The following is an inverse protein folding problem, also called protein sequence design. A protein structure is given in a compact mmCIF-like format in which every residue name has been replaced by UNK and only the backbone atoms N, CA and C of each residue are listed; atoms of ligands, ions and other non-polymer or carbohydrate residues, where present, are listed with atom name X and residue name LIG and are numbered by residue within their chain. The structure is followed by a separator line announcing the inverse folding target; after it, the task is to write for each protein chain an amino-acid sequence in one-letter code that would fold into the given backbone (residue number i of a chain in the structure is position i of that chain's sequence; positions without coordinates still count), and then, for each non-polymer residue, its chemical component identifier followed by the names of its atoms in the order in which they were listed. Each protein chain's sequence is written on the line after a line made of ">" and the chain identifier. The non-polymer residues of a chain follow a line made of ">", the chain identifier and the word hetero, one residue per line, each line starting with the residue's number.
data_IF_759811752217
#
_entry.id   IF_759811752217
#
_cell.length_a   1.000
_cell.length_b   1.000
_cell.length_c   1.000
_cell.angle_alpha   90.00
_cell.angle_beta   90.00
_cell.angle_gamma   90.00
#
_symmetry.space_group_name_H-M   'P 1'
#
loop_
_entity.id
_entity.type
_entity.pdbx_description
1 polymer ?
#
# COMPACT_ATOMS: atom_id res chain seq x y z
N UNK A 1 24.31 -29.54 12.63
CA UNK A 1 22.24 -29.42 12.87
C UNK A 1 21.94 -29.19 11.24
N UNK A 2 21.10 -30.58 10.85
CA UNK A 2 20.86 -30.01 9.58
C UNK A 2 19.72 -29.04 8.96
N UNK A 3 19.90 -28.33 8.38
CA UNK A 3 19.59 -27.08 7.74
C UNK A 3 18.20 -27.62 7.12
N UNK A 4 17.35 -27.61 7.77
CA UNK A 4 15.64 -27.64 7.16
C UNK A 4 15.67 -26.75 6.55
N UNK A 5 15.45 -26.92 4.99
CA UNK A 5 14.72 -25.74 4.30
C UNK A 5 13.95 -24.99 4.80
N UNK A 6 13.21 -23.85 5.01
CA UNK A 6 11.97 -23.01 5.70
C UNK A 6 11.11 -24.06 3.78
N UNK A 7 9.92 -24.41 4.72
CA UNK A 7 9.32 -25.17 4.01
C UNK A 7 8.19 -23.69 3.31
N UNK A 8 8.63 -22.59 3.58
CA UNK A 8 7.83 -21.40 3.03
C UNK A 8 8.70 -20.73 1.85
N UNK A 9 9.61 -21.26 1.72
CA UNK A 9 10.98 -21.03 0.62
C UNK A 9 10.51 -21.89 -0.24
N UNK A 10 10.28 -21.80 -1.72
CA UNK A 10 10.67 -22.28 -3.10
C UNK A 10 11.16 -21.70 -4.01
N UNK A 11 12.31 -21.27 -4.91
CA UNK A 11 12.51 -20.22 -5.36
C UNK A 11 12.54 -21.14 -7.36
N UNK A 12 12.23 -22.30 -6.94
CA UNK A 12 11.19 -22.89 -8.50
C UNK A 12 10.15 -22.32 -8.67
N UNK A 13 9.28 -21.95 -7.31
CA UNK A 13 8.10 -21.56 -7.97
C UNK A 13 7.70 -20.11 -8.33
N UNK A 14 6.85 -20.12 -9.99
CA UNK A 14 6.48 -19.23 -10.53
C UNK A 14 4.94 -19.40 -10.33
N UNK A 15 4.09 -18.76 -9.70
CA UNK A 15 2.80 -18.87 -9.62
C UNK A 15 2.14 -17.88 -10.80
N UNK A 16 1.16 -18.02 -11.83
CA UNK A 16 0.17 -17.34 -11.99
C UNK A 16 -1.22 -17.90 -12.71
N UNK A 17 -2.22 -16.95 -12.16
CA UNK A 17 -3.48 -17.50 -12.77
C UNK A 17 -4.13 -18.34 -13.80
N UNK A 18 -4.97 -19.24 -14.05
CA UNK A 18 -5.04 -19.49 -15.15
C UNK A 18 -6.40 -18.36 -15.79
N UNK A 19 -6.33 -18.21 -17.21
CA UNK A 19 -7.13 -17.07 -17.66
C UNK A 19 -8.15 -18.09 -18.70
N UNK A 20 -8.75 -17.48 -19.39
CA UNK A 20 -9.69 -17.96 -20.20
C UNK A 20 -10.75 -18.50 -19.65
N UNK A 21 -12.21 -19.46 -20.79
CA UNK A 21 -13.06 -19.82 -19.64
C UNK A 21 -12.94 -20.87 -19.40
N UNK A 22 -11.97 -21.42 -19.49
CA UNK A 22 -12.17 -23.27 -18.97
C UNK A 22 -11.95 -23.26 -17.79
N UNK A 23 -12.88 -24.00 -16.80
CA UNK A 23 -12.64 -24.84 -15.60
C UNK A 23 -11.84 -25.28 -15.66
N UNK A 24 -10.74 -24.42 -14.05
CA UNK A 24 -10.06 -25.87 -13.56
C UNK A 24 -10.84 -26.50 -11.91
N UNK A 25 -11.73 -25.91 -11.65
CA UNK A 25 -12.68 -26.38 -10.94
C UNK A 25 -13.96 -26.38 -11.21
N UNK A 26 -15.04 -27.32 -10.02
CA UNK A 26 -16.37 -27.55 -10.54
C UNK A 26 -17.37 -26.59 -11.37
N UNK A 27 -17.09 -25.19 -10.25
CA UNK A 27 -17.37 -24.10 -10.85
C UNK A 27 -17.18 -22.87 -10.73
N UNK A 28 -17.53 -21.59 -11.25
CA UNK A 28 -17.12 -20.69 -11.38
C UNK A 28 -17.29 -19.98 -9.68
N UNK A 29 -17.54 -20.11 -8.93
CA UNK A 29 -17.41 -20.08 -6.99
C UNK A 29 -16.47 -20.40 -6.76
N UNK A 30 -15.79 -21.68 -7.18
CA UNK A 30 -14.92 -22.05 -6.64
C UNK A 30 -13.15 -21.48 -7.37
N UNK A 31 -13.35 -21.65 -8.58
CA UNK A 31 -12.57 -20.91 -9.77
C UNK A 31 -12.19 -19.84 -9.04
N UNK A 32 -13.33 -19.17 -9.28
CA UNK A 32 -12.97 -17.68 -8.32
C UNK A 32 -11.25 -17.72 -7.36
N UNK A 33 -12.19 -18.69 -6.41
CA UNK A 33 -10.74 -18.73 -5.17
C UNK A 33 -9.89 -19.35 -5.80
N UNK A 34 -9.73 -19.96 -6.25
CA UNK A 34 -8.66 -20.70 -7.20
C UNK A 34 -7.80 -20.00 -7.99
N UNK A 35 -8.20 -19.54 -8.55
CA UNK A 35 -7.42 -17.84 -9.68
C UNK A 35 -6.67 -16.77 -8.87
N UNK A 36 -8.02 -16.42 -7.69
CA UNK A 36 -7.41 -15.18 -6.88
C UNK A 36 -6.03 -15.89 -5.64
N UNK A 37 -5.65 -16.95 -5.25
CA UNK A 37 -5.05 -17.41 -4.55
C UNK A 37 -3.68 -17.29 -5.12
N UNK A 38 -3.84 -17.53 -6.33
CA UNK A 38 -2.42 -18.01 -7.69
C UNK A 38 -2.26 -16.34 -7.83
N UNK A 39 -3.01 -15.75 -8.16
CA UNK A 39 -3.00 -14.29 -8.47
C UNK A 39 -2.37 -13.59 -7.45
N UNK A 40 -2.61 -13.60 -6.42
CA UNK A 40 -2.07 -12.88 -4.90
C UNK A 40 -0.53 -13.31 -5.26
N UNK A 41 0.09 -14.46 -5.68
CA UNK A 41 1.36 -14.76 -6.02
C UNK A 41 2.41 -14.87 -7.19
N UNK A 42 1.38 -14.14 -7.78
CA UNK A 42 1.98 -13.57 -9.59
C UNK A 42 2.92 -12.62 -9.28
N UNK A 43 4.09 -12.70 -9.96
CA UNK A 43 5.47 -11.88 -10.02
C UNK A 43 5.47 -10.78 -10.14
N UNK A 44 4.12 -10.40 -10.87
CA UNK A 44 3.82 -9.25 -11.19
C UNK A 44 3.03 -8.62 -10.32
N UNK A 45 2.32 -9.16 -8.85
CA UNK A 45 2.16 -9.21 -7.62
C UNK A 45 2.16 -8.97 -6.62
N UNK A 46 3.05 -9.84 -5.98
CA UNK A 46 3.51 -10.17 -5.14
C UNK A 46 4.77 -9.56 -4.51
N UNK A 47 5.13 -9.40 -3.34
CA UNK A 47 6.74 -8.73 -3.19
C UNK A 47 7.20 -9.95 -3.23
N UNK A 48 7.62 -10.70 -2.40
CA UNK A 48 8.12 -12.27 -2.48
C UNK A 48 7.49 -13.46 -2.92
N UNK A 49 7.17 -13.71 -4.27
CA UNK A 49 6.35 -14.82 -4.33
C UNK A 49 6.68 -15.95 -4.12
N UNK A 50 7.78 -16.38 -3.86
CA UNK A 50 8.91 -17.56 -3.34
C UNK A 50 8.64 -17.83 -1.86
N UNK A 51 8.31 -16.75 -1.63
CA UNK A 51 8.61 -17.11 -0.12
C UNK A 51 7.38 -16.99 0.58
N UNK A 52 5.86 -17.17 -0.57
CA UNK A 52 4.23 -17.19 0.12
C UNK A 52 3.80 -15.04 0.40
N UNK A 53 4.52 -14.20 0.29
CA UNK A 53 4.85 -12.87 0.98
C UNK A 53 4.24 -12.25 -0.42
N UNK A 54 3.13 -11.43 -0.11
CA UNK A 54 1.61 -10.65 -1.24
C UNK A 54 2.40 -9.26 -0.95
N UNK A 55 2.33 -9.12 0.51
CA UNK A 55 2.97 -7.55 0.96
C UNK A 55 3.41 -6.99 2.27
N UNK A 56 3.52 -5.97 2.70
CA UNK A 56 4.07 -5.69 3.94
C UNK A 56 4.86 -6.45 4.36
N UNK A 57 6.28 -7.44 3.72
CA UNK A 57 7.24 -8.14 4.44
C UNK A 57 6.89 -9.64 4.58
N UNK A 58 5.51 -9.52 5.81
CA UNK A 58 5.02 -11.01 6.30
C UNK A 58 3.90 -11.30 6.02
N UNK A 59 3.26 -10.55 5.09
CA UNK A 59 1.55 -10.93 5.12
C UNK A 59 1.71 -11.91 3.84
N UNK A 60 1.10 -12.97 4.09
CA UNK A 60 0.80 -14.28 3.48
C UNK A 60 0.03 -14.72 2.59
N UNK A 61 -0.07 -15.53 1.50
CA UNK A 61 -1.27 -16.09 0.92
C UNK A 61 -1.37 -17.27 1.49
N UNK A 62 -0.89 -18.37 1.93
CA UNK A 62 -0.61 -19.59 2.41
C UNK A 62 0.17 -20.20 3.32
N UNK A 63 0.28 -20.60 4.42
CA UNK A 63 1.03 -20.79 5.61
C UNK A 63 2.37 -21.31 5.06
N UNK A 64 2.64 -22.53 3.95
CA UNK A 64 3.99 -23.06 3.53
C UNK A 64 3.22 -23.57 2.24
N UNK A 65 4.32 -23.78 1.12
CA UNK A 65 4.31 -24.86 -0.01
C UNK A 65 3.25 -25.89 0.14
N UNK A 66 2.99 -26.79 1.17
CA UNK A 66 2.32 -27.89 1.09
C UNK A 66 1.18 -27.41 1.44
N UNK A 67 0.49 -26.76 2.20
CA UNK A 67 -1.04 -26.00 2.26
C UNK A 67 -1.33 -25.34 1.05
N UNK A 68 -0.30 -24.43 0.57
CA UNK A 68 -0.88 -23.60 -0.59
C UNK A 68 -1.35 -25.07 -1.67
N UNK A 69 -0.71 -25.50 -1.84
CA UNK A 69 -0.70 -27.45 -2.98
C UNK A 69 -2.33 -27.74 -2.21
N UNK A 70 -2.35 -28.30 -1.23
CA UNK A 70 -3.56 -28.60 -0.50
C UNK A 70 -4.88 -27.84 -0.52
N UNK A 71 -4.46 -26.43 -0.35
CA UNK A 71 -5.97 -25.48 -1.23
C UNK A 71 -6.14 -25.64 -2.43
N UNK A 72 -5.22 -25.51 -3.32
CA UNK A 72 -5.60 -25.74 -4.59
C UNK A 72 -6.34 -27.03 -5.03
N UNK A 73 -5.79 -28.18 -4.51
CA UNK A 73 -6.42 -29.46 -4.86
C UNK A 73 -7.69 -29.21 -3.60
N UNK A 74 -8.14 -28.70 -3.18
CA UNK A 74 -9.14 -29.42 -2.13
C UNK A 74 -10.14 -28.37 -3.07
N UNK A 75 -10.07 -26.81 -3.53
CA UNK A 75 -10.74 -25.97 -3.71
C UNK A 75 -10.97 -27.01 -5.78
N UNK A 76 -10.23 -27.66 -6.43
CA UNK A 76 -10.77 -28.14 -7.66
C UNK A 76 -11.59 -28.97 -7.26
N UNK A 77 -11.56 -29.99 -5.89
CA UNK A 77 -12.66 -30.87 -5.56
C UNK A 77 -13.87 -30.56 -4.62
N UNK A 78 -13.86 -29.17 -4.36
CA UNK A 78 -14.58 -28.66 -3.55
C UNK A 78 -16.16 -28.26 -4.71
N UNK A 79 -17.49 -28.61 -3.55
CA UNK A 79 -18.51 -29.09 -4.79
C UNK A 79 -19.45 -27.53 -3.97
N UNK A 80 -20.59 -27.02 -4.42
CA UNK A 80 -21.27 -25.94 -4.65
C UNK A 80 -21.67 -25.66 -2.87
N UNK A 81 -22.05 -26.71 -2.88
CA UNK A 81 -22.87 -26.83 -0.80
C UNK A 81 -21.51 -27.34 -0.46
N UNK A 82 -20.68 -27.33 -0.33
CA UNK A 82 -19.79 -27.73 0.46
C UNK A 82 -18.77 -25.96 0.88
N UNK A 83 -18.37 -25.97 2.18
CA UNK A 83 -17.32 -24.80 2.15
C UNK A 83 -16.28 -25.04 2.84
N UNK A 84 -14.96 -24.88 2.17
CA UNK A 84 -13.78 -24.83 2.68
C UNK A 84 -13.12 -24.00 3.92
N UNK A 85 -13.07 -24.31 5.21
CA UNK A 85 -12.10 -23.77 5.91
C UNK A 85 -10.53 -23.85 6.26
N UNK A 86 -10.32 -22.60 5.77
CA UNK A 86 -8.72 -22.16 5.91
C UNK A 86 -8.20 -21.41 7.02
N UNK A 87 -7.02 -21.62 7.79
CA UNK A 87 -7.35 -21.60 9.41
C UNK A 87 -5.73 -20.73 9.19
N UNK A 88 -5.20 -19.64 9.32
CA UNK A 88 -3.49 -19.01 9.29
C UNK A 88 -3.27 -19.77 7.67
N UNK A 89 -3.80 -19.55 6.92
CA UNK A 89 -2.98 -20.26 5.16
C UNK A 89 -2.82 -21.93 5.72
N UNK A 90 -3.62 -22.41 6.45
CA UNK A 90 -3.73 -24.21 6.29
C UNK A 90 -5.27 -24.84 6.26
N UNK A 91 -5.42 -24.92 5.19
CA UNK A 91 -7.15 -25.78 4.60
C UNK A 91 -7.10 -26.88 5.81
N UNK A 92 -8.39 -26.92 6.98
CA UNK A 92 -8.25 -27.39 7.71
C UNK A 92 -9.76 -28.38 7.69
N UNK A 93 -10.77 -28.19 7.11
CA UNK A 93 -11.45 -28.89 6.61
C UNK A 93 -12.51 -29.01 5.09
N UNK A 94 -13.56 -29.55 4.95
CA UNK A 94 -14.51 -29.25 4.33
C UNK A 94 -15.99 -29.58 5.11
N UNK A 95 -16.80 -28.51 4.76
CA UNK A 95 -18.11 -28.65 5.26
C UNK A 95 -18.96 -28.61 4.33
N UNK A 96 -19.97 -29.63 4.81
CA UNK A 96 -21.34 -29.55 3.81
C UNK A 96 -22.25 -28.26 4.62
N UNK A 97 -22.14 -27.31 3.61
CA UNK A 97 -23.10 -26.37 4.01
C UNK A 97 -24.66 -26.48 3.01
N UNK A 98 -24.47 -25.41 2.22
CA UNK A 98 -25.74 -24.90 1.73
C UNK A 98 -24.84 -23.98 0.15
N UNK A 99 -25.80 -24.00 -0.92
CA UNK A 99 -25.89 -23.38 -2.11
C UNK A 99 -25.43 -21.66 -1.87
N UNK A 100 -26.07 -21.28 -0.88
CA UNK A 100 -26.15 -19.97 -0.73
C UNK A 100 -24.52 -19.81 0.57
N UNK A 101 -23.93 -20.77 0.86
CA UNK A 101 -22.83 -20.25 2.55
C UNK A 101 -21.71 -19.85 1.21
N UNK A 102 -20.79 -19.19 2.32
CA UNK A 102 -19.49 -19.11 1.35
C UNK A 102 -18.63 -20.49 1.25
N UNK A 103 -18.12 -20.24 0.00
CA UNK A 103 -17.14 -21.69 -0.73
C UNK A 103 -16.16 -21.66 0.21
N UNK A 104 -15.50 -20.50 0.50
CA UNK A 104 -14.39 -20.13 1.12
C UNK A 104 -14.22 -19.37 2.99
N UNK A 105 -14.00 -19.81 4.00
CA UNK A 105 -14.16 -19.24 5.10
C UNK A 105 -12.28 -19.16 5.61
N UNK A 106 -12.36 -18.02 6.28
CA UNK A 106 -10.78 -17.32 5.94
C UNK A 106 -11.01 -17.01 7.74
N UNK A 107 -9.93 -17.32 8.46
CA UNK A 107 -9.78 -17.45 9.57
C UNK A 107 -8.18 -16.90 9.49
N UNK A 108 -7.59 -16.00 9.88
CA UNK A 108 -6.28 -15.72 10.08
C UNK A 108 -6.05 -14.75 11.02
N UNK A 109 -4.79 -15.12 11.76
CA UNK A 109 -4.20 -14.29 13.22
C UNK A 109 -5.15 -14.32 13.98
N UNK A 110 -5.44 -15.31 14.26
CA UNK A 110 -6.81 -15.39 15.59
C UNK A 110 -6.10 -15.69 17.19
N UNK A 111 -5.57 -15.18 17.45
CA UNK A 111 -5.17 -15.80 19.08
C UNK A 111 -5.87 -14.59 20.05
N UNK A 112 -6.19 -15.52 21.05
CA UNK A 112 -6.56 -15.32 22.20
C UNK A 112 -6.23 -13.86 22.70
N UNK A 113 -6.56 -13.25 23.33
CA UNK A 113 -6.41 -11.74 23.39
C UNK A 113 -4.99 -11.68 24.30
N UNK A 114 -5.22 -12.55 25.30
CA UNK A 114 -4.65 -12.40 26.69
C UNK A 114 -2.90 -13.05 25.96
N UNK A 115 -2.81 -13.71 25.34
CA UNK A 115 -1.48 -14.29 24.39
C UNK A 115 -1.16 -13.42 23.21
N UNK A 116 -2.29 -11.93 22.51
CA UNK A 116 -2.15 -11.50 21.58
C UNK A 116 -0.88 -10.94 21.73
N UNK A 117 0.35 -11.36 21.41
CA UNK A 117 1.49 -9.90 21.35
C UNK A 117 2.26 -11.01 20.34
N UNK A 118 3.60 -9.47 19.95
CA UNK A 118 4.35 -10.07 18.73
C UNK A 118 5.34 -10.81 19.03
N UNK A 119 6.07 -11.12 20.34
CA UNK A 119 6.60 -12.51 20.85
C UNK A 119 6.18 -13.73 20.36
N UNK A 120 4.18 -13.77 20.77
CA UNK A 120 3.98 -14.80 21.50
C UNK A 120 3.73 -15.26 19.52
N UNK A 121 3.41 -14.11 18.48
CA UNK A 121 2.96 -14.56 17.73
C UNK A 121 4.23 -15.15 16.81
N UNK A 122 5.34 -14.30 16.55
CA UNK A 122 6.59 -14.75 16.31
C UNK A 122 6.92 -15.93 16.38
N UNK A 123 6.72 -16.15 17.63
CA UNK A 123 7.21 -17.95 18.02
C UNK A 123 6.33 -19.16 17.62
N UNK A 124 4.92 -18.67 17.26
CA UNK A 124 4.07 -19.65 16.55
C UNK A 124 4.39 -19.85 15.08
N UNK A 125 4.60 -18.53 14.41
CA UNK A 125 4.74 -18.18 12.79
C UNK A 125 6.36 -19.18 12.76
N UNK A 126 7.31 -18.85 14.22
CA UNK A 126 8.51 -19.68 13.49
C UNK A 126 8.49 -21.13 13.44
N UNK A 127 7.46 -21.60 14.24
CA UNK A 127 7.30 -23.43 14.65
C UNK A 127 6.40 -23.69 13.62
N UNK A 128 5.69 -22.60 12.53
CA UNK A 128 5.09 -23.08 11.39
C UNK A 128 3.22 -23.44 11.58
N UNK A 129 2.95 -23.06 12.98
CA UNK A 129 1.54 -22.76 13.51
C UNK A 129 0.86 -22.28 13.53
N UNK A 130 1.08 -20.98 12.77
CA UNK A 130 0.73 -19.30 12.42
C UNK A 130 1.15 -19.14 11.04
N UNK A 131 0.14 -18.19 10.69
CA UNK A 131 0.33 -17.30 9.40
C UNK A 131 0.21 -16.09 9.84
N UNK A 132 0.95 -15.07 9.25
CA UNK A 132 0.51 -13.47 8.97
C UNK A 132 -0.38 -13.50 8.29
N UNK A 133 -1.40 -13.31 7.63
CA UNK A 133 -2.84 -13.44 6.95
C UNK A 133 -3.25 -11.76 7.20
N UNK A 134 -2.30 -11.11 6.75
CA UNK A 134 -2.83 -9.57 6.67
C UNK A 134 -3.46 -9.25 5.77
N UNK A 135 -5.04 -8.57 6.16
CA UNK A 135 -5.65 -8.40 5.24
C UNK A 135 -6.43 -8.97 3.70
N UNK A 136 -5.97 -7.85 3.12
CA UNK A 136 -6.05 -8.64 1.30
C UNK A 136 -5.07 -9.61 1.24
N UNK A 137 -4.06 -10.21 1.65
CA UNK A 137 -3.11 -11.03 1.41
C UNK A 137 -3.63 -11.80 1.75
N UNK A 138 -4.10 -12.16 2.75
CA UNK A 138 -4.17 -13.81 3.62
C UNK A 138 -6.26 -13.86 3.23
N UNK A 139 -6.78 -13.16 2.43
CA UNK A 139 -8.14 -13.46 1.99
C UNK A 139 -8.23 -13.64 0.25
N UNK A 140 -6.94 -13.43 -0.19
CA UNK A 140 -6.57 -13.43 -1.70
C UNK A 140 -7.33 -12.42 -2.28
N UNK A 141 -7.32 -11.64 -1.98
CA UNK A 141 -8.16 -10.29 -2.67
C UNK A 141 -7.25 -9.46 -2.96
N UNK A 142 -5.97 -9.22 -2.27
CA UNK A 142 -4.86 -8.19 -2.43
C UNK A 142 -4.87 -8.24 -4.41
N UNK A 143 -5.30 -6.74 -5.42
CA UNK A 143 -4.94 -6.82 -6.63
C UNK A 143 -3.80 -5.99 -7.36
N UNK A 144 -3.17 -5.78 -6.44
CA UNK A 144 -1.48 -5.20 -6.79
C UNK A 144 -1.70 -3.54 -6.18
N UNK A 145 -1.12 -2.49 -6.71
CA UNK A 145 -0.87 -1.31 -6.19
C UNK A 145 -1.82 -0.33 -6.36
N UNK A 146 -2.99 -0.70 -7.10
CA UNK A 146 -4.35 0.15 -7.54
C UNK A 146 -5.07 0.15 -6.05
N UNK A 147 -5.00 -0.51 -4.92
CA UNK A 147 -5.75 -0.25 -4.02
C UNK A 147 -5.09 0.97 -3.29
N UNK A 148 -3.63 0.94 -3.08
CA UNK A 148 -2.84 1.89 -2.71
C UNK A 148 -2.65 2.95 -3.18
N UNK A 149 -2.95 3.36 -4.50
CA UNK A 149 -3.58 4.68 -5.36
C UNK A 149 -4.56 4.94 -5.55
N UNK A 150 -5.63 4.25 -5.06
CA UNK A 150 -7.16 4.99 -4.85
C UNK A 150 -7.35 4.82 -3.64
N UNK A 151 -6.58 4.55 -2.32
CA UNK A 151 -6.31 4.81 -0.72
C UNK A 151 -6.15 6.29 -0.38
N UNK A 152 -4.75 6.40 -1.28
CA UNK A 152 -4.17 7.21 -1.43
C UNK A 152 -4.69 8.46 -1.83
N UNK A 153 -5.42 8.60 -3.39
CA UNK A 153 -6.03 9.42 -3.74
C UNK A 153 -7.57 9.80 -3.41
N UNK A 154 -7.91 8.86 -2.52
CA UNK A 154 -9.59 9.23 -1.75
C UNK A 154 -8.81 10.28 -0.41
N UNK A 155 -7.85 9.71 -0.09
CA UNK A 155 -6.93 10.56 1.40
C UNK A 155 -6.98 11.90 0.73
N UNK A 156 -6.20 12.23 -0.21
CA UNK A 156 -5.75 13.36 -0.71
C UNK A 156 -7.10 14.25 -0.99
N UNK A 157 -8.06 13.76 -1.74
CA UNK A 157 -9.54 13.84 -2.24
C UNK A 157 -9.75 14.82 -1.43
N UNK A 158 -10.03 14.18 -0.11
CA UNK A 158 -10.93 14.02 1.61
C UNK A 158 -10.11 15.44 1.81
N UNK A 159 -8.35 15.86 1.83
CA UNK A 159 -7.86 16.62 2.33
C UNK A 159 -8.31 17.57 1.68
N UNK A 160 -8.37 17.89 0.19
CA UNK A 160 -8.77 18.92 -0.44
C UNK A 160 -10.22 19.92 -0.21
N UNK A 161 -11.21 18.34 -0.01
CA UNK A 161 -12.56 19.00 0.03
C UNK A 161 -12.75 19.62 1.61
N UNK A 162 -11.92 18.96 2.19
CA UNK A 162 -12.19 19.23 4.18
C UNK A 162 -10.86 20.91 3.87
N UNK A 163 -10.14 21.11 3.53
CA UNK A 163 -9.02 22.07 3.86
C UNK A 163 -9.03 23.57 2.95
N UNK A 164 -9.49 22.98 1.86
CA UNK A 164 -9.71 23.95 0.40
C UNK A 164 -10.90 23.96 -0.42
N UNK A 165 -11.84 23.34 0.27
CA UNK A 165 -13.88 23.59 -0.44
C UNK A 165 -13.33 23.19 -1.60
N UNK A 166 -12.54 21.60 -1.88
CA UNK A 166 -13.25 20.85 -2.64
C UNK A 166 -11.99 19.82 -3.54
N UNK A 167 -10.65 20.87 -4.20
CA UNK A 167 -10.00 20.75 -4.72
C UNK A 167 -8.27 21.19 -4.33
N UNK A 168 -7.41 19.90 -4.33
CA UNK A 168 -6.57 20.40 -4.58
C UNK A 168 -5.63 21.23 -5.93
N UNK A 169 -5.99 21.80 -6.88
CA UNK A 169 -5.49 22.28 -8.04
C UNK A 169 -5.33 24.16 -7.70
N UNK A 170 -3.79 23.65 -8.47
CA UNK A 170 -2.94 25.09 -7.68
C UNK A 170 -2.67 24.31 -6.41
N UNK A 171 -2.56 23.67 -5.17
CA UNK A 171 -1.63 23.20 -4.75
C UNK A 171 -1.10 22.04 -4.60
N UNK A 172 0.03 21.96 -3.39
CA UNK A 172 1.73 20.90 -3.47
C UNK A 172 1.41 20.21 -2.32
N UNK A 173 1.43 19.10 -2.51
CA UNK A 173 2.35 17.86 -1.25
C UNK A 173 3.21 18.25 -1.21
N UNK A 174 3.77 18.08 0.33
CA UNK A 174 5.09 17.38 0.26
C UNK A 174 5.19 15.90 1.11
N UNK A 175 5.79 15.39 0.56
CA UNK A 175 6.09 13.82 1.26
C UNK A 175 7.63 13.63 0.96
N UNK A 176 7.69 11.84 1.53
CA UNK A 176 8.76 11.20 1.28
C UNK A 176 8.17 9.78 0.97
N UNK A 177 9.28 9.50 0.49
CA UNK A 177 9.34 7.59 0.17
C UNK A 177 8.76 7.07 -0.95
N UNK A 178 9.43 7.15 -1.59
CA UNK A 178 8.85 5.71 -3.57
C UNK A 178 9.26 4.58 -3.64
N UNK A 179 9.18 4.10 -2.31
CA UNK A 179 8.57 2.50 -2.30
C UNK A 179 7.92 2.06 -2.72
N UNK A 180 7.89 0.40 -1.95
CA UNK A 180 6.47 -0.38 -2.01
C UNK A 180 4.81 0.60 -2.10
N UNK A 181 5.06 1.21 -1.07
CA UNK A 181 3.75 1.85 -0.63
C UNK A 181 4.00 3.10 -0.46
N UNK A 182 4.90 3.90 -0.79
CA UNK A 182 5.36 5.49 -1.36
C UNK A 182 5.31 6.03 -2.46
N UNK A 183 5.33 5.00 -3.07
CA UNK A 183 5.30 5.29 -4.93
C UNK A 183 4.18 5.49 -5.37
N UNK A 184 2.91 5.14 -4.66
CA UNK A 184 1.96 5.24 -5.34
C UNK A 184 1.21 6.81 -5.05
N UNK A 185 2.13 7.55 -4.45
CA UNK A 185 1.76 9.10 -3.82
C UNK A 185 1.83 10.08 -4.69
N UNK A 186 2.85 9.72 -5.50
CA UNK A 186 3.22 10.92 -7.03
C UNK A 186 1.48 10.89 -7.76
N UNK A 187 1.06 9.56 -7.73
CA UNK A 187 0.25 9.28 -8.91
C UNK A 187 -1.18 9.83 -8.59
N UNK A 188 -1.49 9.34 -7.03
CA UNK A 188 -2.74 9.74 -6.29
C UNK A 188 -2.65 11.53 -6.22
N UNK A 189 -1.58 11.80 -5.83
CA UNK A 189 -1.65 13.59 -5.85
C UNK A 189 -1.80 14.07 -7.34
N UNK A 190 -1.66 13.27 -8.17
CA UNK A 190 -1.67 14.43 -9.63
C UNK A 190 -2.72 13.63 -9.77
N UNK A 191 -3.82 12.71 -9.61
CA UNK A 191 -5.22 12.60 -9.71
C UNK A 191 -6.03 12.86 -8.92
N UNK A 192 -5.42 13.93 -7.53
CA UNK A 192 -6.40 14.38 -6.48
C UNK A 192 -6.30 16.19 -7.08
N UNK A 193 -5.29 16.43 -8.05
CA UNK A 193 -4.72 17.61 -9.26
C UNK A 193 -4.27 18.52 -8.66
N UNK A 194 -3.07 18.06 -7.91
CA UNK A 194 -1.96 18.97 -7.04
C UNK A 194 -0.72 18.30 -7.62
N UNK A 195 -0.02 19.46 -7.42
CA UNK A 195 1.42 19.26 -7.77
C UNK A 195 1.91 18.48 -6.34
N UNK A 196 2.99 17.74 -6.33
CA UNK A 196 3.53 17.08 -5.51
C UNK A 196 5.24 17.03 -5.18
N UNK A 197 5.67 17.09 -4.44
CA UNK A 197 7.13 17.18 -4.24
C UNK A 197 7.45 15.86 -3.33
N UNK A 198 8.11 15.06 -3.81
CA UNK A 198 8.44 13.53 -3.22
C UNK A 198 9.97 13.10 -3.09
N UNK A 199 10.45 13.14 -1.80
CA UNK A 199 11.46 12.92 -1.56
C UNK A 199 11.85 11.36 -1.49
N UNK A 200 13.08 11.49 -2.25
CA UNK A 200 13.34 9.78 -2.11
C UNK A 200 15.28 9.82 -2.38
N UNK A 201 15.59 9.04 -1.19
CA UNK A 201 16.63 8.70 -0.86
C UNK A 201 17.50 7.68 -2.06
N UNK A 202 17.58 7.10 -2.86
CA UNK A 202 17.48 6.52 -3.78
C UNK A 202 16.87 6.42 -5.50
N UNK A 203 18.10 6.68 -5.66
CA UNK A 203 17.93 6.90 -7.26
C UNK A 203 17.40 5.70 -7.78
N UNK A 204 17.64 4.78 -7.45
CA UNK A 204 16.85 3.42 -8.61
C UNK A 204 15.16 3.88 -8.20
N UNK A 205 14.70 3.75 -7.23
CA UNK A 205 13.45 4.00 -6.40
C UNK A 205 12.91 5.20 -7.49
N UNK A 206 13.60 6.60 -7.77
CA UNK A 206 13.22 7.20 -8.63
C UNK A 206 12.78 6.88 -10.30
N UNK A 207 14.03 6.03 -10.51
CA UNK A 207 14.37 5.53 -12.12
C UNK A 207 13.04 4.91 -11.90
N UNK A 208 12.93 3.99 -11.19
CA UNK A 208 11.83 2.78 -11.24
C UNK A 208 10.43 3.85 -11.76
N UNK A 209 9.89 4.89 -10.33
CA UNK A 209 8.53 5.49 -11.00
C UNK A 209 8.89 6.47 -11.80
N UNK A 210 9.75 7.28 -12.65
CA UNK A 210 9.80 7.62 -13.96
C UNK A 210 9.41 6.87 -14.96
N UNK A 211 10.18 5.43 -14.99
CA UNK A 211 9.53 4.58 -16.33
C UNK A 211 8.25 3.92 -15.69
N UNK A 212 8.06 3.80 -14.61
CA UNK A 212 6.85 3.47 -14.86
C UNK A 212 5.30 4.37 -14.98
N UNK A 213 5.66 5.69 -14.98
CA UNK A 213 4.75 6.95 -14.77
C UNK A 213 4.27 6.93 -13.52
N UNK A 214 4.85 6.94 -12.51
CA UNK A 214 3.83 6.81 -10.99
C UNK A 214 4.73 8.54 -10.72
N UNK A 215 6.18 8.84 -11.00
CA UNK A 215 6.54 10.60 -11.26
C UNK A 215 6.52 10.62 -12.60
N UNK A 216 5.96 12.03 -12.95
CA UNK A 216 6.18 13.15 -13.68
C UNK A 216 7.97 12.94 -14.28
N UNK A 217 8.21 14.10 -13.38
CA UNK A 217 9.62 14.78 -13.46
C UNK A 217 10.73 14.45 -12.43
N UNK A 218 11.96 14.61 -12.54
CA UNK A 218 13.14 14.85 -11.36
C UNK A 218 13.30 16.09 -11.77
N UNK A 219 13.77 16.91 -10.19
CA UNK A 219 14.17 18.33 -10.03
C UNK A 219 15.97 17.77 -9.48
N UNK A 220 16.65 18.46 -10.13
CA UNK A 220 17.73 18.40 -9.84
C UNK A 220 18.59 19.13 -8.29
N UNK A 221 18.08 20.02 -7.65
CA UNK A 221 18.07 20.29 -6.50
C UNK A 221 16.68 21.43 -5.77
N UNK A 222 17.19 21.39 -5.15
CA UNK A 222 15.65 22.82 -3.60
C UNK A 222 15.37 23.40 -4.76
N UNK A 223 16.27 24.47 -5.22
CA UNK A 223 15.48 25.64 -6.39
C UNK A 223 15.02 25.19 -7.22
N UNK A 224 15.87 24.42 -7.89
CA UNK A 224 14.76 23.26 -8.90
C UNK A 224 13.64 23.29 -8.95
N UNK A 225 13.31 22.56 -7.64
CA UNK A 225 12.13 21.88 -7.34
C UNK A 225 11.21 23.01 -7.26
N UNK A 226 11.12 23.89 -5.83
CA UNK A 226 10.72 25.45 -5.77
C UNK A 226 10.12 25.98 -7.34
N UNK A 227 11.08 26.20 -8.38
CA UNK A 227 10.58 26.44 -9.72
C UNK A 227 9.62 25.95 -10.44
N UNK A 228 9.52 24.40 -10.25
CA UNK A 228 9.01 23.88 -11.27
C UNK A 228 7.14 24.25 -9.89
N UNK A 229 7.41 23.41 -8.81
CA UNK A 229 5.88 23.86 -8.02
C UNK A 229 5.65 25.11 -8.46
N UNK A 230 6.12 26.37 -8.34
CA UNK A 230 5.62 27.59 -8.83
C UNK A 230 4.88 27.34 -10.32
N UNK A 231 6.14 26.97 -10.93
CA UNK A 231 4.96 26.82 -12.34
C UNK A 231 4.00 26.16 -12.77
N UNK A 232 3.98 24.91 -12.19
CA UNK A 232 2.75 23.90 -12.33
C UNK A 232 1.73 24.43 -11.61
N UNK A 233 2.06 24.87 -10.02
CA UNK A 233 0.72 25.50 -9.20
C UNK A 233 0.05 26.52 -9.54
N UNK A 234 1.02 28.10 -10.65
CA UNK A 234 0.29 28.73 -10.89
C UNK A 234 -0.20 28.43 -12.37
N UNK A 235 -0.28 27.08 -12.94
CA UNK A 235 -0.64 27.05 -14.19
C UNK A 235 -1.77 25.95 -13.78
N UNK A 236 -2.00 25.49 -12.84
CA UNK A 236 -3.37 24.19 -12.09
C UNK A 236 -2.82 23.40 -13.13
N UNK A 237 -1.44 22.87 -13.23
CA UNK A 237 -1.15 21.49 -13.68
C UNK A 237 -0.76 20.48 -12.39
N UNK A 238 -1.44 19.39 -12.92
CA UNK A 238 -0.91 18.42 -12.01
C UNK A 238 0.07 17.10 -11.68
N UNK A 239 1.09 17.88 -11.49
CA UNK A 239 2.34 17.48 -11.90
C UNK A 239 3.59 16.69 -10.71
N UNK A 240 3.95 15.86 -10.34
CA UNK A 240 4.65 14.69 -10.02
C UNK A 240 5.90 15.19 -9.87
N UNK A 241 6.90 15.39 -8.53
CA UNK A 241 7.87 15.83 -8.78
C UNK A 241 9.02 14.87 -7.48
N UNK A 242 9.98 14.70 -8.08
CA UNK A 242 10.63 13.50 -7.37
C UNK A 242 11.93 14.69 -6.81
N UNK A 243 12.71 14.65 -5.45
CA UNK A 243 13.81 15.12 -5.20
C UNK A 243 14.94 13.82 -4.69
N UNK A 244 15.58 13.59 -5.38
CA UNK A 244 16.95 12.67 -4.78
C UNK A 244 17.47 13.35 -2.84
N UNK A 245 17.31 12.80 -2.51
CA UNK A 245 17.88 13.30 -0.88
C UNK A 245 17.36 12.75 0.24
N UNK A 246 17.81 12.67 1.07
CA UNK A 246 17.51 12.56 2.86
C UNK A 246 16.21 12.87 3.43
N UNK A 247 15.19 12.69 3.68
CA UNK A 247 13.96 13.57 4.20
C UNK A 247 13.93 14.36 5.39
N UNK A 248 15.56 13.75 5.92
CA UNK A 248 15.72 14.69 7.72
C UNK A 248 16.91 15.22 7.29
N UNK A 249 17.43 15.43 6.13
CA UNK A 249 18.02 16.84 5.80
C UNK A 249 17.62 17.81 5.12
N UNK A 250 16.14 17.22 4.15
CA UNK A 250 15.90 18.12 3.12
C UNK A 250 14.45 19.23 3.78
N UNK A 251 13.45 18.11 4.88
CA UNK A 251 12.60 19.11 5.23
C UNK A 251 13.20 19.98 5.93
N UNK A 252 14.02 19.87 7.40
CA UNK A 252 14.23 21.07 8.14
C UNK A 252 14.57 22.36 7.27
N UNK A 253 15.30 22.21 5.83
CA UNK A 253 15.79 23.25 4.84
C UNK A 253 14.63 23.93 4.29
N UNK A 254 13.31 22.92 4.37
CA UNK A 254 12.17 23.47 3.58
C UNK A 254 11.67 24.39 4.67
N UNK A 255 11.04 23.89 6.17
CA UNK A 255 11.06 24.88 7.31
C UNK A 255 11.93 25.83 7.21
N UNK A 256 13.28 25.79 7.37
CA UNK A 256 14.01 27.28 7.61
C UNK A 256 13.52 27.97 6.37
N UNK A 257 13.04 27.70 4.77
CA UNK A 257 13.02 28.56 4.06
C UNK A 257 11.43 29.22 4.19
N UNK A 258 10.62 28.36 4.17
CA UNK A 258 9.32 28.82 5.06
C UNK A 258 9.26 29.60 5.96
N UNK A 259 9.43 29.52 7.04
CA UNK A 259 10.00 30.10 7.80
C UNK A 259 10.81 31.65 7.34
N UNK A 260 11.59 31.49 6.66
CA UNK A 260 12.21 32.80 5.41
C UNK A 260 11.18 33.62 4.68
N UNK A 261 9.59 33.02 4.66
CA UNK A 261 8.77 33.86 3.53
C UNK A 261 8.73 33.20 2.33
N UNK A 262 9.52 31.63 2.37
CA UNK A 262 9.32 31.29 1.02
C UNK A 262 8.26 30.25 1.05
N UNK A 263 8.10 28.80 -0.29
CA UNK A 263 7.20 28.57 -0.52
C UNK A 263 6.46 27.73 0.98
N UNK A 264 5.07 27.34 1.17
CA UNK A 264 4.74 26.25 2.15
C UNK A 264 4.02 25.60 1.06
N UNK A 265 4.10 24.05 1.82
CA UNK A 265 2.79 23.59 1.43
C UNK A 265 1.75 23.45 1.58
N UNK A 266 0.72 23.11 0.91
CA UNK A 266 -0.57 22.88 1.42
C UNK A 266 -1.05 21.76 2.23
N UNK A 267 -0.18 20.13 1.74
CA UNK A 267 -0.31 19.22 2.86
C UNK A 267 1.05 18.49 3.07
N UNK A 268 1.28 17.65 4.20
CA UNK A 268 2.11 17.13 4.81
C UNK A 268 2.25 16.09 4.88
N UNK A 269 2.76 15.12 4.66
CA UNK A 269 2.73 13.46 5.02
C UNK A 269 3.82 12.82 4.91
N UNK A 270 4.40 11.36 5.05
CA UNK A 270 5.40 10.87 5.17
C UNK A 270 4.67 9.81 4.90
N UNK A 271 5.78 8.52 3.87
CA UNK A 271 5.77 7.12 3.84
C UNK A 271 7.08 6.25 3.27
N UNK A 272 7.97 7.30 4.48
CA UNK A 272 9.56 6.55 4.29
C UNK A 272 9.12 4.80 4.96
N UNK A 273 9.81 3.64 5.00
CA UNK A 273 9.88 2.50 5.90
C UNK A 273 10.28 2.70 7.03
N UNK A 274 10.15 3.89 7.88
CA UNK A 274 10.36 4.03 9.02
C UNK A 274 9.85 3.13 9.97
N UNK A 275 8.84 1.81 9.99
CA UNK A 275 8.80 0.62 10.32
C UNK A 275 10.01 -0.16 10.32
N UNK A 276 10.80 0.05 9.87
CA UNK A 276 11.94 -0.99 9.91
C UNK A 276 13.44 -0.04 9.82
N UNK A 277 14.01 -0.30 10.61
CA UNK A 277 15.35 0.89 10.95
C UNK A 277 16.39 0.59 10.47
N UNK A 278 16.68 -0.80 10.20
CA UNK A 278 17.54 -1.40 9.64
C UNK A 278 17.58 -1.14 8.29
N UNK A 279 16.44 -1.74 7.40
CA UNK A 279 16.29 -1.78 5.66
C UNK A 279 15.32 -0.53 5.30
N UNK A 280 14.98 -0.10 6.12
CA UNK A 280 14.17 1.03 5.27
C UNK A 280 14.05 2.28 6.06
N UNK A 281 14.79 2.91 6.05
CA UNK A 281 15.23 4.40 6.91
C UNK A 281 16.95 4.68 6.53
N UNK A 282 17.22 5.48 5.69
CA UNK A 282 18.77 6.12 5.54
C UNK A 282 19.09 7.07 6.51
N UNK A 283 19.55 6.74 7.52
CA UNK A 283 20.02 7.88 8.52
C UNK A 283 20.65 9.07 7.99
N UNK A 284 20.65 10.65 8.55
CA UNK A 284 21.04 11.29 7.89
C UNK A 284 22.60 11.35 8.21
N UNK A 285 23.51 12.14 6.74
CA UNK A 285 24.76 11.89 6.65
C UNK A 285 25.26 10.57 6.23
N UNK A 286 24.59 9.79 6.03
CA UNK A 286 24.79 8.51 5.53
C UNK A 286 24.89 8.60 4.00
N UNK A 287 25.69 7.79 3.27
CA UNK A 287 25.40 7.22 2.21
C UNK A 287 24.89 5.78 1.75
N UNK A 288 23.79 6.04 0.35
CA UNK A 288 23.37 4.57 0.40
C UNK A 288 24.46 3.33 0.42
N UNK A 289 25.65 3.53 -0.19
CA UNK A 289 26.87 2.42 0.03
C UNK A 289 27.37 2.18 1.49
N UNK A 290 27.35 3.41 2.55
CA UNK A 290 27.36 2.96 3.96
C UNK A 290 26.16 2.07 4.14
N UNK A 291 25.03 2.30 4.24
CA UNK A 291 23.84 2.26 4.58
C UNK A 291 24.01 0.66 4.28
N UNK A 292 23.97 0.42 3.36
CA UNK A 292 23.81 -1.00 2.61
C UNK A 292 24.92 -2.35 3.17
N UNK A 293 26.31 -1.48 3.26
CA UNK A 293 27.40 -2.22 4.14
C UNK A 293 26.76 -2.55 5.42
N UNK A 294 26.50 -1.78 6.28
CA UNK A 294 25.66 -1.84 7.45
C UNK A 294 24.38 -2.78 7.54
N UNK A 295 23.62 -2.68 6.95
CA UNK A 295 22.67 -3.96 6.55
C UNK A 295 22.81 -5.02 6.74
N UNK A 296 23.83 -5.51 6.02
CA UNK A 296 25.14 -6.92 5.55
C UNK A 296 25.67 -7.29 6.82
N UNK A 297 25.72 -6.26 7.89
CA UNK A 297 26.79 -6.30 8.82
C UNK A 297 25.89 -6.35 10.36
N UNK A 298 25.28 -7.55 10.80
CA UNK A 298 24.43 -7.75 12.40
C UNK A 298 25.28 -7.13 13.08
N UNK A 299 26.36 -6.81 13.66
CA UNK A 299 27.03 -6.28 14.57
C UNK A 299 26.99 -4.32 14.32
N UNK A 300 26.53 -4.18 13.29
CA UNK A 300 26.03 -2.63 12.73
C UNK A 300 24.78 -2.31 13.06
N UNK A 301 24.00 -3.57 13.15
CA UNK A 301 22.55 -2.75 13.51
C UNK A 301 22.28 -2.47 14.40
N UNK A 302 22.54 -2.61 15.69
CA UNK A 302 21.96 -1.36 16.80
C UNK A 302 22.07 0.23 16.75
N UNK A 303 23.62 0.24 16.21
CA UNK A 303 23.85 1.49 15.62
C UNK A 303 23.13 2.36 14.74
N UNK A 304 22.89 1.33 13.65
CA UNK A 304 22.10 1.94 12.42
C UNK A 304 20.50 1.98 12.78
N UNK A 305 19.89 1.28 13.60
CA UNK A 305 18.57 1.51 14.35
C UNK A 305 18.35 2.89 15.03
N UNK A 306 19.75 3.07 16.13
CA UNK A 306 19.85 4.14 16.91
C UNK A 306 20.08 5.06 15.75
N UNK A 307 20.55 5.61 15.06
CA UNK A 307 21.50 6.70 13.87
C UNK A 307 19.99 6.96 12.98
N UNK A 308 19.48 5.93 12.65
CA UNK A 308 17.83 5.90 11.82
C UNK A 308 16.61 6.41 12.60
N UNK A 309 16.96 6.04 14.11
CA UNK A 309 16.12 6.88 15.15
C UNK A 309 15.74 8.24 15.51
N UNK A 310 17.07 8.42 15.09
CA UNK A 310 17.77 9.93 15.71
C UNK A 310 16.99 10.37 14.17
N UNK A 311 17.34 10.47 13.02
CA UNK A 311 17.25 10.72 11.57
C UNK A 311 15.46 11.01 11.99
N UNK A 312 14.84 10.05 12.21
CA UNK A 312 13.05 10.15 11.96
C UNK A 312 12.59 10.83 12.87
N UNK A 313 13.37 11.15 14.40
CA UNK A 313 13.04 12.02 15.27
C UNK A 313 13.03 13.80 14.62
N UNK A 314 14.31 14.00 13.89
CA UNK A 314 14.76 15.26 13.20
C UNK A 314 13.35 15.25 12.24
N UNK A 315 13.29 14.43 11.50
CA UNK A 315 12.23 14.02 10.25
C UNK A 315 10.67 14.25 10.99
N UNK A 316 10.21 14.50 12.00
CA UNK A 316 8.96 14.32 12.42
C UNK A 316 8.89 16.24 13.23
N UNK A 317 9.72 16.77 13.69
CA UNK A 317 10.12 17.69 14.03
C UNK A 317 9.76 18.39 13.31
N UNK A 318 10.30 18.49 11.84
CA UNK A 318 9.94 18.87 10.83
C UNK A 318 8.67 19.26 10.45
N UNK A 319 7.51 18.15 10.12
CA UNK A 319 6.63 17.95 9.94
C UNK A 319 5.85 18.38 11.10
N UNK A 320 6.01 18.59 12.32
CA UNK A 320 5.46 19.19 13.69
C UNK A 320 5.87 21.02 13.23
N UNK A 321 6.79 21.50 12.79
CA UNK A 321 7.26 22.70 12.43
C UNK A 321 6.40 23.04 11.53
N UNK A 322 5.84 22.75 10.47
CA UNK A 322 4.92 22.58 9.38
C UNK A 322 3.50 22.73 10.07
N UNK A 323 3.41 21.82 11.11
CA UNK A 323 1.56 21.71 10.99
C UNK A 323 1.78 23.22 12.00
N UNK A 324 2.72 23.53 12.76
CA UNK A 324 2.82 24.86 13.98
C UNK A 324 2.51 25.99 12.80
N UNK A 325 2.85 26.00 11.42
CA UNK A 325 2.82 27.37 10.47
C UNK A 325 0.69 26.93 9.93
N UNK A 326 0.20 25.75 10.63
CA UNK A 326 -1.57 25.57 10.37
C UNK A 326 -1.53 25.51 9.18
N UNK A 327 -0.32 24.22 8.53
CA UNK A 327 -0.26 23.42 7.15
C UNK A 327 -1.17 21.80 7.87
N UNK A 328 -1.88 21.20 7.15
CA UNK A 328 -2.21 20.23 7.43
C UNK A 328 -0.98 18.96 7.19
N UNK A 329 -1.12 18.51 8.78
CA UNK A 329 0.20 17.37 8.68
C UNK A 329 -0.68 16.31 8.89
N UNK A 330 -0.11 14.96 8.27
CA UNK A 330 -0.47 13.73 8.30
C UNK A 330 0.25 12.13 8.62
N UNK A 331 0.28 11.69 9.65
CA UNK A 331 0.97 10.49 9.19
C UNK A 331 -0.20 9.54 8.06
N UNK A 332 0.87 8.21 7.57
CA UNK A 332 0.30 7.75 6.62
C UNK A 332 0.47 5.89 7.21
N UNK A 333 0.86 5.76 8.22
CA UNK A 333 0.90 4.61 8.92
C UNK A 333 1.98 4.04 8.76
N UNK A 334 3.16 4.58 8.86
CA UNK A 334 5.06 3.99 8.87
C UNK A 334 5.48 3.83 9.98
N UNK A 335 4.54 4.17 11.34
CA UNK A 335 5.47 4.27 12.52
C UNK A 335 6.58 5.29 12.51
N UNK A 336 6.54 6.15 12.17
CA UNK A 336 8.07 8.00 12.19
C UNK A 336 7.16 8.14 13.35
N UNK A 337 6.03 8.32 13.73
CA UNK A 337 5.55 9.35 15.56
C UNK A 337 6.01 8.33 16.46
N UNK A 338 6.12 7.23 16.74
CA UNK A 338 6.44 6.36 17.35
C UNK A 338 7.98 6.14 17.63
N UNK A 339 8.45 6.22 16.19
CA UNK A 339 9.98 5.90 16.36
C UNK A 339 10.51 7.33 17.16
N UNK A 340 9.99 8.65 16.68
CA UNK A 340 10.50 9.91 17.15
C UNK A 340 9.83 10.02 18.68
N UNK A 341 8.72 9.45 18.63
CA UNK A 341 8.38 9.75 20.21
C UNK A 341 9.06 9.15 21.11
N UNK A 342 9.52 7.74 21.14
CA UNK A 342 10.57 6.75 21.62
C UNK A 342 11.98 7.75 21.82
N UNK A 343 12.42 8.79 20.80
CA UNK A 343 13.50 9.70 20.78
C UNK A 343 13.75 10.86 21.57
N UNK A 344 12.48 11.19 21.87
CA UNK A 344 11.98 12.28 22.61
C UNK A 344 11.05 13.10 22.16
N UNK A 345 10.88 13.57 20.96
CA UNK A 345 9.69 14.06 20.48
C UNK A 345 8.05 14.22 20.87
N UNK A 346 8.25 14.45 21.95
CA UNK A 346 7.27 14.31 22.89
C UNK A 346 6.08 14.42 22.70
N UNK A 347 5.42 15.74 21.51
CA UNK A 347 4.34 16.32 20.91
C UNK A 347 4.41 15.14 19.27
N UNK A 348 5.21 14.02 19.15
CA UNK A 348 5.11 13.44 17.62
C UNK A 348 3.98 13.03 17.24
N UNK A 349 2.93 12.73 17.99
CA UNK A 349 1.74 12.52 17.82
C UNK A 349 0.08 13.55 17.82
N UNK A 350 0.70 14.95 18.09
CA UNK A 350 0.01 16.03 17.87
C UNK A 350 -0.65 16.43 16.37
N UNK A 351 0.17 15.54 15.25
CA UNK A 351 -0.91 15.28 14.04
C UNK A 351 -1.16 14.25 13.97
N UNK A 352 -2.02 13.91 13.32
CA UNK A 352 -3.05 12.57 13.45
C UNK A 352 -2.77 11.58 12.18
N UNK A 353 -2.82 10.52 12.56
CA UNK A 353 -3.04 9.46 11.41
C UNK A 353 -4.24 9.71 9.90
N UNK A 354 -4.13 9.82 8.91
CA UNK A 354 -4.78 10.07 7.94
C UNK A 354 -6.00 8.90 8.43
N UNK A 355 -6.32 8.15 8.62
CA UNK A 355 -7.16 7.31 8.93
C UNK A 355 -7.88 8.40 10.01
N UNK A 356 -8.28 8.76 11.16
CA UNK A 356 -9.34 9.56 11.73
C UNK A 356 -9.27 10.75 11.11
N UNK A 357 -8.08 11.35 10.22
CA UNK A 357 -8.54 12.49 9.79
C UNK A 357 -9.04 12.59 8.41
N UNK A 358 -8.99 11.81 7.38
CA UNK A 358 -9.80 11.79 6.33
C UNK A 358 -10.67 10.28 5.76
N UNK A 359 -10.23 9.62 6.58
CA UNK A 359 -10.58 7.82 6.00
C UNK A 359 -11.96 7.71 6.79
N UNK A 360 -11.65 7.48 8.10
CA UNK A 360 -13.03 7.21 8.86
C UNK A 360 -14.45 8.09 9.39
N UNK A 361 -14.09 9.44 8.73
CA UNK A 361 -15.19 9.71 8.35
C UNK A 361 -16.37 9.11 7.51
N UNK A 362 -15.40 9.36 5.75
CA UNK A 362 -15.75 8.23 4.57
C UNK A 362 -16.78 7.18 5.07
N UNK A 363 -15.90 6.14 6.04
CA UNK A 363 -16.68 4.97 6.54
C UNK A 363 -17.43 4.99 6.99
N UNK A 364 -17.37 6.26 8.02
CA UNK A 364 -19.12 6.10 9.10
C UNK A 364 -19.84 6.98 8.12
N UNK A 365 -19.91 7.48 6.85
CA UNK A 365 -20.65 7.39 5.62
C UNK A 365 -21.58 6.32 5.02
N UNK A 366 -21.17 5.26 5.03
CA UNK A 366 -20.77 4.00 4.27
C UNK A 366 -19.70 3.85 3.21
N UNK A 367 -19.16 4.76 2.73
CA UNK A 367 -18.03 4.98 1.70
C UNK A 367 -16.87 3.70 1.67
N UNK A 368 -16.54 2.79 0.75
CA UNK A 368 -15.60 2.29 1.09
C UNK A 368 -15.60 1.50 -0.05
N UNK A 369 -14.32 0.37 -0.15
CA UNK A 369 -13.83 0.24 -1.52
C UNK A 369 -14.02 -0.82 -1.73
N UNK A 370 -14.64 -1.17 -3.21
CA UNK A 370 -15.65 -2.17 -3.65
C UNK A 370 -14.81 -2.67 -4.91
N UNK A 371 -14.14 -4.22 -5.14
CA UNK A 371 -12.81 -4.24 -5.85
C UNK A 371 -13.88 -5.74 -6.72
N UNK A 372 -13.33 -6.13 -8.01
CA UNK A 372 -13.71 -6.89 -9.08
C UNK A 372 -12.25 -7.07 -9.84
N UNK A 373 -12.66 -8.44 -10.17
CA UNK A 373 -11.32 -9.48 -11.20
C UNK A 373 -12.17 -10.00 -12.37
N UNK A 374 -11.69 -9.56 -13.20
CA UNK A 374 -11.67 -10.26 -14.89
C UNK A 374 -11.30 -11.73 -14.95
N UNK A 375 -11.40 -12.77 -14.06
CA UNK A 375 -10.71 -13.80 -13.89
C UNK A 375 -10.79 -14.88 -15.28
N UNK A 376 -11.32 -14.53 -16.31
CA UNK A 376 -11.06 -14.41 -18.21
C UNK A 376 -9.66 -14.09 -18.08
N UNK A 377 -8.54 -12.91 -17.66
CA UNK A 377 -7.65 -12.07 -18.16
C UNK A 377 -7.47 -11.39 -19.12
N UNK A 378 -9.33 -10.98 -19.87
CA UNK A 378 -9.07 -10.30 -20.43
C UNK A 378 -9.57 -8.73 -19.75
N UNK A 379 -8.37 -8.01 -20.69
CA UNK A 379 -8.99 -6.41 -20.41
C UNK A 379 -9.96 -5.69 -20.45
N UNK A 380 -11.24 -6.32 -21.76
CA UNK A 380 -11.97 -6.12 -21.90
C UNK A 380 -13.18 -5.92 -21.11
N UNK A 381 -13.04 -6.87 -20.30
CA UNK A 381 -13.64 -6.94 -19.28
C UNK A 381 -13.99 -6.23 -18.08
N UNK A 382 -13.19 -5.87 -17.96
CA UNK A 382 -12.74 -4.34 -17.03
C UNK A 382 -13.45 -3.18 -17.56
N UNK A 383 -13.32 -3.03 -18.91
CA UNK A 383 -13.48 -1.72 -19.64
C UNK A 383 -15.00 -1.27 -19.96
N UNK A 384 -15.70 -3.22 -20.09
CA UNK A 384 -17.16 -3.31 -20.11
C UNK A 384 -18.21 -3.17 -18.13
N UNK A 385 -17.10 -3.50 -17.53
CA UNK A 385 -17.45 -3.37 -15.84
C UNK A 385 -17.77 -1.98 -15.21
N UNK A 386 -16.07 -1.39 -16.06
CA UNK A 386 -16.30 -0.28 -15.51
C UNK A 386 -17.41 1.18 -16.26
N UNK A 387 -17.58 0.42 -17.16
CA UNK A 387 -18.77 1.58 -18.13
C UNK A 387 -20.34 1.12 -17.07
N UNK A 388 -20.39 -0.31 -16.82
CA UNK A 388 -21.42 -0.79 -16.33
C UNK A 388 -21.49 0.16 -14.51
N UNK A 389 -20.49 0.05 -13.81
CA UNK A 389 -20.48 1.36 -12.58
C UNK A 389 -20.88 2.32 -13.01
N UNK A 390 -20.77 3.24 -14.10
CA UNK A 390 -20.63 4.28 -14.64
C UNK A 390 -22.43 4.39 -14.98
N UNK A 391 -22.78 3.65 -15.90
CA UNK A 391 -24.03 3.47 -16.04
C UNK A 391 -25.57 3.29 -15.29
N UNK A 392 -24.85 2.66 -13.79
CA UNK A 392 -25.32 2.18 -12.73
C UNK A 392 -25.82 3.31 -11.84
N UNK A 393 -24.47 4.21 -11.84
CA UNK A 393 -24.31 5.52 -10.38
C UNK A 393 -24.02 6.71 -11.45
N UNK A 394 -25.43 7.37 -12.67
CA UNK A 394 -24.54 8.71 -13.49
C UNK A 394 -24.78 9.57 -12.42
N UNK A 395 -25.35 9.81 -11.76
CA UNK A 395 -24.75 11.17 -10.54
C UNK A 395 -23.59 10.99 -9.78
N UNK A 396 -22.63 9.90 -9.68
CA UNK A 396 -21.71 9.82 -8.57
C UNK A 396 -20.14 9.84 -9.77
N UNK A 397 -20.02 11.52 -9.60
CA UNK A 397 -19.26 12.03 -11.13
C UNK A 397 -17.51 11.82 -10.47
N UNK A 398 -17.41 11.67 -8.75
CA UNK A 398 -16.46 11.37 -8.27
C UNK A 398 -15.91 9.42 -8.83
N UNK A 399 -16.82 8.66 -8.69
CA UNK A 399 -16.51 7.39 -9.13
C UNK A 399 -16.21 7.29 -11.01
N UNK A 400 -16.59 8.55 -11.61
CA UNK A 400 -16.67 8.18 -12.75
C UNK A 400 -15.12 8.71 -12.99
N UNK A 401 -14.71 9.68 -12.45
CA UNK A 401 -13.60 10.66 -12.35
C UNK A 401 -12.36 9.65 -11.72
N UNK A 402 -12.70 8.72 -11.35
CA UNK A 402 -11.53 7.89 -10.88
C UNK A 402 -11.36 7.16 -12.18
N UNK A 403 -12.74 5.82 -12.20
CA UNK A 403 -12.40 5.24 -13.47
C UNK A 403 -11.83 5.66 -14.27
N UNK A 404 -12.38 6.86 -15.04
CA UNK A 404 -11.60 7.38 -16.22
C UNK A 404 -9.88 7.75 -16.20
N UNK A 405 -9.44 8.00 -14.83
CA UNK A 405 -8.09 8.02 -14.83
C UNK A 405 -7.12 6.74 -14.50
N UNK A 406 -8.06 5.56 -13.69
CA UNK A 406 -7.76 4.28 -13.34
C UNK A 406 -7.33 3.39 -15.01
N UNK A 407 -8.29 3.69 -15.60
CA UNK A 407 -8.14 3.31 -16.94
C UNK A 407 -7.07 3.63 -18.10
N UNK A 408 -7.01 5.22 -17.70
CA UNK A 408 -5.74 5.93 -18.41
C UNK A 408 -4.36 5.29 -18.09
N UNK A 409 -4.37 5.20 -16.90
CA UNK A 409 -2.99 5.52 -15.94
C UNK A 409 -2.86 4.26 -15.47
N UNK A 410 -3.21 3.14 -14.91
CA UNK A 410 -3.15 2.16 -14.29
C UNK A 410 -3.25 0.78 -15.16
N UNK A 411 -1.74 0.41 -15.31
CA UNK A 411 -1.58 -0.72 -15.72
C UNK A 411 -1.96 -2.15 -14.78
N UNK A 412 -2.89 -2.97 -15.63
CA UNK A 412 -2.96 -4.51 -14.60
C UNK A 412 -1.83 -5.08 -14.28
N UNK A 413 -2.08 -5.89 -12.90
CA UNK A 413 -1.12 -6.53 -12.13
C UNK A 413 -1.39 -7.63 -12.34
N UNK A 414 -0.78 -8.82 -12.78
CA UNK A 414 -1.39 -10.10 -13.25
C UNK A 414 -3.21 -10.38 -13.71
N UNK A 415 -4.11 -10.81 -13.29
CA UNK A 415 -5.47 -10.92 -13.49
C UNK A 415 -6.19 -9.25 -13.62
N UNK A 416 -6.63 -9.05 -14.99
CA UNK A 416 -7.30 -7.26 -15.38
C UNK A 416 -8.27 -6.99 -13.68
N UNK A 417 -8.01 -5.88 -13.27
CA UNK A 417 -8.84 -5.57 -11.42
C UNK A 417 -9.56 -4.14 -11.47
N UNK A 418 -9.64 -3.83 -10.87
CA UNK A 418 -10.60 -2.68 -10.78
C UNK A 418 -10.91 -2.63 -9.15
N UNK A 419 -10.65 -1.24 -8.29
CA UNK A 419 -11.25 -0.90 -7.55
C UNK A 419 -11.77 0.45 -7.59
N UNK A 420 -12.83 0.56 -7.11
CA UNK A 420 -13.34 1.98 -6.62
C UNK A 420 -14.52 2.29 -5.70
N UNK A 421 -14.71 3.25 -4.54
CA UNK A 421 -15.05 3.73 -3.34
C UNK A 421 -16.47 3.83 -3.54
N UNK A 422 -17.22 3.29 -3.19
CA UNK A 422 -18.63 3.55 -3.32
C UNK A 422 -19.62 3.38 -1.90
N UNK A 423 -20.85 4.03 -1.48
CA UNK A 423 -21.67 3.90 -0.51
C UNK A 423 -21.78 2.75 -0.38
N UNK A 424 -22.47 2.41 0.39
CA UNK A 424 -22.99 0.89 1.01
C UNK A 424 -24.16 0.75 0.43
N UNK A 425 -25.23 1.54 -0.23
CA UNK A 425 -26.02 1.17 -1.05
C UNK A 425 -25.33 0.63 -2.72
N UNK A 426 -24.75 1.76 -3.14
CA UNK A 426 -24.09 1.48 -4.07
C UNK A 426 -23.57 0.09 -4.41
N UNK A 427 -22.46 -0.47 -3.43
CA UNK A 427 -22.06 -1.63 -3.61
C UNK A 427 -23.03 -2.67 -3.17
N UNK A 428 -24.01 -2.94 -2.88
CA UNK A 428 -25.08 -3.79 -3.27
C UNK A 428 -26.11 -3.64 -4.60
N UNK A 429 -26.08 -2.59 -5.23
CA UNK A 429 -26.32 -2.64 -6.43
C UNK A 429 -25.33 -3.47 -7.65
N UNK A 430 -24.03 -2.99 -6.63
CA UNK A 430 -22.86 -3.36 -8.12
C UNK A 430 -22.40 -4.19 -7.74
#
# INVERSE_FOLDING_TARGET
>A
ASSHADPRHDASRVIRAPRGSQLTCKSWLTEAAYRMIQNNLDPEVAERPQDLVVYGGIGRAARNWECFDQILASLKDLNDDETLLIQSGKPVGVFKTHANAPRVLLANSNLVPKWANWEHFSELDQKGLFMYGQMTAGSWIYIGTQGIVQGTYETFAEAGRKHYGGSLEGKWILTAGLGGMGGAQPLAATFAGAVSLNIECQQSSIDFRLRTRYVDKQARDIDHAFELIQQHTAAKDAVSIALLGNAAEILPELVRRAKAGGLKPDLVTDQTSAHDLVNGYLPAGWTVAQWRAAQQDVTQHEVLKKVAAQSCAVHVQAMLDFQHMGIPVVDYGNNIRQVAFDEGVKDAFDFPGFVPAYIRPLFCEGKGPFRWVALSGDPEDIRKTDAKIKELFPENKHVHRWLDMAGESIAFQGLPARICWLGLGERHIA
#
